data_IF_841461155320
#
_entry.id   IF_841461155320
#
_cell.length_a   1.000
_cell.length_b   1.000
_cell.length_c   1.000
_cell.angle_alpha   90.00
_cell.angle_beta   90.00
_cell.angle_gamma   90.00
#
_symmetry.space_group_name_H-M   'P 1'
#
loop_
_entity.id
_entity.type
_entity.pdbx_description
1 polymer ?
#
# COMPACT_ATOMS: atom_id res chain seq x y z
N UNK A 1 0.30 -5.59 9.37
CA UNK A 1 2.11 -6.23 9.47
C UNK A 1 2.58 -4.64 9.52
N UNK A 2 3.88 -4.58 10.09
CA UNK A 2 4.24 -3.03 10.35
C UNK A 2 5.26 -3.35 9.08
N UNK A 3 5.82 -2.16 8.21
CA UNK A 3 6.75 -1.66 7.59
C UNK A 3 7.09 0.02 8.01
N UNK A 4 8.19 -0.18 8.52
CA UNK A 4 8.74 1.08 9.23
C UNK A 4 7.89 1.07 10.26
N UNK A 5 7.52 2.68 10.47
CA UNK A 5 6.81 3.23 11.20
C UNK A 5 4.98 3.36 11.14
N UNK A 6 4.60 2.43 9.91
CA UNK A 6 3.40 2.23 9.38
C UNK A 6 2.73 0.86 9.54
N UNK A 7 1.77 0.85 10.29
CA UNK A 7 0.42 -0.26 10.55
C UNK A 7 -0.12 -0.47 8.84
N UNK A 8 0.18 -1.68 8.07
CA UNK A 8 -0.46 -2.23 7.59
C UNK A 8 -1.92 -3.01 7.92
N UNK A 9 -3.04 -2.44 8.10
CA UNK A 9 -4.23 -3.30 8.82
C UNK A 9 -4.74 -4.34 6.84
N UNK A 10 -4.93 -5.27 7.23
CA UNK A 10 -5.18 -6.40 5.45
C UNK A 10 -6.67 -6.39 5.91
N UNK A 11 -7.15 -5.93 4.81
CA UNK A 11 -8.80 -5.89 5.06
C UNK A 11 -9.22 -7.01 4.10
N UNK A 12 -8.73 -7.35 3.28
CA UNK A 12 -8.96 -8.43 2.31
C UNK A 12 -7.62 -9.35 2.09
N UNK A 13 -8.12 -10.99 1.97
CA UNK A 13 -6.31 -11.39 1.71
C UNK A 13 -6.13 -11.94 0.39
N UNK A 14 -7.42 -12.10 -0.96
CA UNK A 14 -7.48 -12.48 -2.10
C UNK A 14 -8.72 -11.70 -2.76
N UNK A 15 -8.34 -11.25 -4.29
CA UNK A 15 -9.89 -10.96 -5.03
C UNK A 15 -10.16 -9.63 -4.75
N UNK A 16 -10.34 -8.44 -4.41
CA UNK A 16 -8.41 -8.71 -4.10
C UNK A 16 -8.17 -8.75 -3.40
N UNK A 17 -6.46 -8.36 -3.01
CA UNK A 17 -5.59 -8.34 -1.47
C UNK A 17 -5.61 -6.54 -1.11
N UNK A 18 -5.94 -6.42 -0.03
CA UNK A 18 -5.89 -5.08 0.13
C UNK A 18 -5.43 -4.59 1.43
N UNK A 19 -4.70 -3.55 1.81
CA UNK A 19 -4.29 -2.97 3.05
C UNK A 19 -4.78 -1.66 3.52
N UNK A 20 -5.40 -1.20 4.05
CA UNK A 20 -5.20 0.10 4.88
C UNK A 20 -4.51 0.61 5.64
N UNK A 21 -2.59 1.53 5.49
CA UNK A 21 -2.30 1.68 5.77
C UNK A 21 -2.26 3.47 6.79
N UNK A 22 -1.85 3.23 8.24
CA UNK A 22 -1.86 3.97 8.70
C UNK A 22 -0.76 4.02 9.91
N UNK A 23 -0.78 5.71 10.06
CA UNK A 23 0.85 6.11 10.28
C UNK A 23 1.08 6.22 12.24
N UNK A 24 1.87 6.23 12.63
CA UNK A 24 1.81 6.40 14.15
C UNK A 24 0.75 6.92 15.04
N UNK A 25 -0.06 8.28 14.71
CA UNK A 25 -0.95 8.96 14.82
C UNK A 25 -2.29 8.04 14.64
N UNK A 26 -1.91 6.80 14.29
CA UNK A 26 -3.32 6.08 13.93
C UNK A 26 -4.29 6.89 12.52
N UNK A 27 -3.90 7.60 11.66
CA UNK A 27 -4.51 8.64 10.67
C UNK A 27 -4.49 7.55 9.54
N UNK A 28 -5.15 7.25 8.88
CA UNK A 28 -5.05 6.15 7.31
C UNK A 28 -4.40 7.47 6.51
N UNK A 29 -2.92 6.86 6.13
CA UNK A 29 -2.30 7.95 5.06
C UNK A 29 -2.26 6.70 3.74
N UNK A 30 -2.60 5.64 3.52
CA UNK A 30 -3.56 5.13 2.24
C UNK A 30 -3.88 3.89 1.97
N UNK A 31 -3.53 3.43 0.92
CA UNK A 31 -4.62 1.77 0.68
C UNK A 31 -4.03 1.65 -0.68
N UNK A 32 -3.88 0.06 -0.23
CA UNK A 32 -3.23 -0.71 -1.14
C UNK A 32 -3.62 -1.61 -1.80
N UNK A 33 -3.98 -2.51 -3.06
CA UNK A 33 -4.92 -3.29 -3.47
C UNK A 33 -4.15 -3.87 -4.75
N UNK A 34 -4.05 -5.24 -4.68
CA UNK A 34 -3.92 -5.91 -6.08
C UNK A 34 -5.23 -6.41 -6.08
N UNK A 35 -5.55 -5.88 -7.86
CA UNK A 35 -6.19 -7.20 -8.39
C UNK A 35 -6.22 -7.29 -10.02
N UNK A 36 -6.52 -8.55 -10.46
CA UNK A 36 -5.73 -8.41 -11.92
C UNK A 36 -4.35 -8.28 -12.77
N UNK A 37 -3.54 -8.57 -11.34
CA UNK A 37 -2.47 -8.42 -11.98
C UNK A 37 -2.15 -7.17 -11.58
N UNK A 38 -2.75 -6.38 -11.23
CA UNK A 38 -2.29 -4.79 -11.19
C UNK A 38 -2.10 -4.51 -9.16
N UNK A 39 -1.08 -4.18 -9.32
CA UNK A 39 -0.60 -3.46 -7.56
C UNK A 39 -0.75 -2.11 -7.55
N UNK A 40 -1.46 -1.49 -6.96
CA UNK A 40 -1.20 0.27 -6.78
C UNK A 40 -1.36 0.42 -5.25
N UNK A 41 -0.97 1.75 -4.84
CA UNK A 41 -0.86 2.32 -3.75
C UNK A 41 -1.87 3.83 -3.91
N UNK A 42 -2.82 3.92 -3.33
CA UNK A 42 -3.48 5.34 -3.52
C UNK A 42 -3.16 5.94 -1.89
N UNK A 43 -3.30 7.32 -2.47
CA UNK A 43 -2.97 8.43 -1.29
C UNK A 43 -4.32 9.69 -1.20
N UNK A 44 -4.03 10.00 0.07
CA UNK A 44 -4.27 9.11 1.37
C UNK A 44 -5.28 8.15 1.11
N UNK A 45 -6.26 8.02 0.55
CA UNK A 45 -6.93 7.05 0.77
C UNK A 45 -7.60 6.41 -0.42
N UNK A 46 -8.70 5.81 -0.25
CA UNK A 46 -9.01 4.87 -1.56
C UNK A 46 -9.29 5.93 -2.63
N UNK A 47 -9.21 5.34 -3.85
CA UNK A 47 -9.55 6.45 -5.26
C UNK A 47 -8.75 7.38 -4.99
N UNK A 48 -7.70 8.07 -3.81
CA UNK A 48 -7.02 9.57 -4.20
C UNK A 48 -5.93 9.07 -5.18
N UNK A 49 -4.51 9.78 -5.34
CA UNK A 49 -3.66 9.69 -6.05
C UNK A 49 -3.10 8.37 -5.88
N UNK A 50 -2.76 7.65 -6.90
CA UNK A 50 -2.09 6.83 -7.21
C UNK A 50 -0.53 7.30 -7.39
N UNK A 51 0.13 6.85 -6.05
CA UNK A 51 1.59 7.33 -5.87
C UNK A 51 2.79 5.97 -6.47
N UNK A 52 2.51 4.83 -6.32
CA UNK A 52 2.72 3.71 -6.96
C UNK A 52 2.26 2.88 -7.94
N UNK A 53 2.11 2.29 -8.57
CA UNK A 53 1.85 1.23 -9.11
C UNK A 53 3.02 0.20 -9.94
N UNK A 54 2.45 -1.39 -9.93
CA UNK A 54 3.60 -2.27 -10.57
C UNK A 54 2.37 -3.10 -10.99
N UNK A 55 3.05 -4.44 -11.75
CA UNK A 55 2.63 -5.76 -12.25
C UNK A 55 3.42 -6.72 -11.56
N UNK A 56 2.99 -7.53 -10.71
CA UNK A 56 3.47 -8.29 -9.83
C UNK A 56 2.48 -9.76 -10.77
N UNK A 57 3.62 -10.85 -10.30
CA UNK A 57 2.50 -12.29 -10.88
C UNK A 57 1.69 -12.42 -10.65
N UNK A 58 1.06 -12.23 -9.08
CA UNK A 58 -0.03 -12.43 -8.46
C UNK A 58 -1.15 -11.91 -9.00
N UNK A 59 -1.96 -12.19 -9.43
CA UNK A 59 -3.70 -11.88 -9.92
C UNK A 59 -4.79 -11.20 -9.05
N UNK A 60 -4.51 -11.54 -7.79
CA UNK A 60 -5.53 -11.29 -7.02
C UNK A 60 -5.19 -11.12 -5.29
N UNK A 61 -4.00 -12.19 -5.10
CA UNK A 61 -3.07 -11.84 -4.00
C UNK A 61 -1.76 -12.32 -4.40
N UNK A 62 -0.50 -11.48 -3.94
CA UNK A 62 0.89 -11.73 -4.14
C UNK A 62 1.31 -12.99 -3.91
N UNK A 63 2.47 -13.62 -4.73
CA UNK A 63 3.06 -14.96 -4.49
C UNK A 63 3.57 -14.17 -3.44
N UNK A 64 4.54 -15.48 -2.35
CA UNK A 64 5.05 -15.09 -1.19
C UNK A 64 6.19 -14.00 -1.33
N UNK A 65 7.31 -14.43 -2.67
CA UNK A 65 8.49 -14.11 -2.87
C UNK A 65 8.37 -12.39 -2.97
N UNK A 66 7.15 -11.89 -3.60
CA UNK A 66 6.87 -10.52 -3.83
C UNK A 66 6.13 -9.91 -3.04
N UNK A 67 5.54 -10.17 -2.62
CA UNK A 67 4.88 -9.41 -1.29
C UNK A 67 5.44 -8.44 -0.55
N UNK A 68 6.52 -8.86 0.53
CA UNK A 68 7.23 -8.08 0.97
C UNK A 68 7.76 -6.88 0.55
N UNK A 69 8.48 -7.10 -0.81
CA UNK A 69 9.01 -6.10 -1.61
C UNK A 69 8.17 -5.09 -1.87
N UNK A 70 7.04 -5.29 -2.83
CA UNK A 70 6.17 -4.42 -3.40
C UNK A 70 5.04 -3.98 -2.12
N UNK A 71 4.90 -4.13 -1.26
CA UNK A 71 4.44 -3.53 0.14
C UNK A 71 5.87 -2.79 0.42
N UNK A 72 6.74 -3.19 0.70
CA UNK A 72 7.65 -1.88 1.03
C UNK A 72 7.90 -1.02 -0.03
N UNK A 73 7.72 -1.23 -1.48
CA UNK A 73 8.35 0.04 -2.64
C UNK A 73 6.68 1.01 -2.13
N UNK A 74 5.55 0.55 -1.96
CA UNK A 74 4.53 1.09 -2.10
C UNK A 74 4.48 1.79 -0.74
N UNK A 75 4.93 1.56 0.55
CA UNK A 75 5.51 2.56 1.36
C UNK A 75 6.04 3.61 1.21
N UNK A 76 7.15 3.36 1.04
CA UNK A 76 8.42 4.34 0.28
C UNK A 76 7.49 5.56 -0.16
N UNK A 77 6.85 4.99 -1.65
CA UNK A 77 6.29 6.33 -1.94
C UNK A 77 4.99 6.58 -1.04
N UNK A 78 3.76 6.31 -0.32
CA UNK A 78 3.43 7.02 0.76
C UNK A 78 3.97 8.04 1.39
N UNK A 79 4.96 8.02 1.84
CA UNK A 79 5.99 8.24 2.91
C UNK A 79 6.60 9.75 1.75
N UNK A 80 6.64 9.56 0.91
CA UNK A 80 7.72 10.34 -0.14
C UNK A 80 6.68 11.14 0.04
N UNK A 81 5.69 10.90 -0.68
CA UNK A 81 4.21 11.77 -0.43
C UNK A 81 3.76 12.72 0.54
N UNK A 82 4.02 12.25 1.48
CA UNK A 82 3.41 12.92 2.87
C UNK A 82 4.63 13.45 2.94
N UNK A 83 5.91 13.77 3.09
CA UNK A 83 7.25 14.77 2.79
C UNK A 83 6.77 15.74 2.50
N UNK A 84 6.64 15.46 0.85
CA UNK A 84 5.85 16.65 0.34
C UNK A 84 4.97 17.57 0.52
N UNK A 85 3.71 16.95 1.36
CA UNK A 85 3.04 17.81 1.74
C UNK A 85 2.81 18.33 3.17
N UNK A 86 4.24 18.29 4.14
CA UNK A 86 4.62 18.59 4.58
C UNK A 86 3.68 18.15 6.05
N UNK A 87 3.05 17.03 6.32
CA UNK A 87 2.53 16.33 7.12
C UNK A 87 3.03 15.24 8.33
N UNK A 88 4.18 15.34 8.14
CA UNK A 88 5.28 14.19 8.84
C UNK A 88 6.59 15.06 8.96
#
# INVERSE_FOLDING_TARGET
MKIYEYDLVRTCIACPEQYDVYDKHNRQVGYLRLRHGTFRADYPLCGGETVYESFPDGDGMFEDYERMYELTKAIEAIHARLVIDNKI
#
